data_IF_539318330807
#
_entry.id   IF_539318330807
#
_cell.length_a   1.000
_cell.length_b   1.000
_cell.length_c   1.000
_cell.angle_alpha   90.00
_cell.angle_beta   90.00
_cell.angle_gamma   90.00
#
_symmetry.space_group_name_H-M   'P 1'
#
loop_
_entity.id
_entity.type
_entity.pdbx_description
1 polymer ?
#
# COMPACT_ATOMS: atom_id res chain seq x y z
N UNK A 1 13.07 15.90 -1.76
CA UNK A 1 13.53 17.71 -1.20
C UNK A 1 14.52 17.43 -0.37
N UNK A 2 15.35 17.97 -0.36
CA UNK A 2 16.56 17.98 0.54
C UNK A 2 15.67 18.87 2.21
N UNK A 3 16.53 18.30 3.35
CA UNK A 3 15.91 18.88 4.72
C UNK A 3 15.92 20.07 4.79
N UNK A 4 16.61 21.02 4.41
CA UNK A 4 16.20 22.14 4.73
C UNK A 4 15.12 22.71 4.08
N UNK A 5 14.57 22.33 3.20
CA UNK A 5 13.25 23.14 2.42
C UNK A 5 12.01 22.32 2.47
N UNK A 6 12.46 20.55 3.18
CA UNK A 6 10.86 19.90 3.30
C UNK A 6 10.15 20.48 4.53
N UNK A 7 9.13 20.40 3.90
CA UNK A 7 7.71 20.45 4.91
C UNK A 7 7.74 19.03 5.64
N UNK A 8 7.56 18.89 7.25
CA UNK A 8 7.85 17.86 7.68
C UNK A 8 6.75 17.24 7.34
N UNK A 9 5.30 17.63 7.55
CA UNK A 9 3.93 17.26 7.20
C UNK A 9 3.74 16.87 5.46
N UNK A 10 4.18 17.61 4.66
CA UNK A 10 4.14 17.10 3.09
C UNK A 10 5.51 15.89 2.96
N UNK A 11 7.00 15.73 3.93
CA UNK A 11 7.45 14.80 3.44
C UNK A 11 7.17 13.16 3.81
N UNK A 12 6.25 13.59 4.89
CA UNK A 12 5.31 12.47 5.32
C UNK A 12 4.64 11.53 4.46
N UNK A 13 3.76 12.22 3.67
CA UNK A 13 2.79 11.62 2.62
C UNK A 13 3.60 11.00 1.76
N UNK A 14 5.36 11.45 1.31
CA UNK A 14 6.00 10.54 0.65
C UNK A 14 6.81 9.87 0.60
N UNK A 15 7.08 9.60 2.00
CA UNK A 15 7.99 8.06 2.82
C UNK A 15 7.07 6.85 2.44
N UNK A 16 8.25 5.90 2.53
CA UNK A 16 7.77 4.55 1.83
C UNK A 16 7.21 4.08 2.93
N UNK A 17 6.83 4.38 3.97
CA UNK A 17 5.72 4.01 4.92
C UNK A 17 4.13 4.20 4.39
N UNK A 18 3.98 6.12 3.96
CA UNK A 18 2.70 5.96 3.75
C UNK A 18 2.51 5.48 2.72
N UNK A 19 3.42 5.21 1.47
CA UNK A 19 3.13 4.57 -0.02
C UNK A 19 2.65 3.09 0.33
N UNK A 20 3.76 1.98 1.10
CA UNK A 20 2.75 0.93 1.47
C UNK A 20 1.89 0.68 2.38
N UNK A 21 1.53 1.56 3.73
CA UNK A 21 -0.09 1.93 3.80
C UNK A 21 -1.00 1.63 2.81
N UNK A 22 -0.85 2.65 1.76
CA UNK A 22 -1.53 2.89 0.89
C UNK A 22 -2.22 1.54 0.07
N UNK A 23 -0.87 1.14 -0.35
CA UNK A 23 -0.62 -0.16 -1.53
C UNK A 23 -1.19 -1.05 -0.16
N UNK A 24 -0.94 -1.23 1.48
CA UNK A 24 -1.82 -2.42 1.43
C UNK A 24 -3.41 -2.40 2.01
N UNK A 25 -3.49 -1.18 1.73
CA UNK A 25 -5.24 -0.54 1.76
C UNK A 25 -6.12 -1.17 0.70
N UNK A 26 -5.29 -0.77 -0.57
CA UNK A 26 -5.89 -0.70 -1.90
C UNK A 26 -6.05 -2.36 -1.95
N UNK A 27 -4.86 -2.96 -1.76
CA UNK A 27 -5.07 -5.12 -1.85
C UNK A 27 -5.86 -5.29 -0.62
N UNK A 28 -6.19 -4.71 0.46
CA UNK A 28 -7.75 -5.12 1.61
C UNK A 28 -8.77 -5.13 0.32
N UNK A 29 -9.27 -3.69 0.39
CA UNK A 29 -10.22 -3.23 -0.30
C UNK A 29 -10.53 -3.82 -1.89
N UNK A 30 -9.59 -4.39 -2.64
CA UNK A 30 -9.61 -5.23 -3.42
C UNK A 30 -10.26 -6.47 -3.12
N UNK A 31 -9.77 -7.08 -2.12
CA UNK A 31 -10.12 -8.54 -1.33
C UNK A 31 -11.01 -8.43 -0.86
N UNK A 32 -11.87 -7.50 -0.39
CA UNK A 32 -12.92 -7.10 0.41
C UNK A 32 -14.17 -6.69 -0.71
N UNK A 33 -14.08 -6.30 -2.21
CA UNK A 33 -15.04 -6.10 -2.99
C UNK A 33 -14.91 -7.69 -3.32
N UNK A 34 -13.90 -8.08 -3.89
CA UNK A 34 -13.92 -9.83 -4.46
C UNK A 34 -14.90 -10.59 -3.38
N UNK A 35 -14.65 -10.72 -1.85
CA UNK A 35 -15.22 -11.40 -1.08
C UNK A 35 -16.76 -11.26 -0.62
N UNK A 36 -16.94 -9.73 -1.14
CA UNK A 36 -18.13 -9.52 -1.10
C UNK A 36 -19.35 -10.12 -2.49
N UNK A 37 -18.48 -10.70 -3.22
CA UNK A 37 -19.08 -10.94 -4.70
C UNK A 37 -18.94 -12.05 -4.62
N UNK A 38 -18.27 -13.09 -3.81
CA UNK A 38 -18.46 -14.25 -3.34
C UNK A 38 -17.43 -15.03 -4.21
N UNK A 39 -16.13 -14.43 -4.67
CA UNK A 39 -14.96 -15.20 -5.02
C UNK A 39 -13.82 -15.43 -4.29
N UNK A 40 -13.82 -14.57 -2.89
CA UNK A 40 -13.18 -14.84 -1.74
C UNK A 40 -14.17 -15.64 -0.76
N UNK A 41 -13.59 -16.73 -0.24
CA UNK A 41 -14.00 -16.76 1.35
C UNK A 41 -14.52 -16.17 2.08
N UNK A 42 -15.39 -15.89 3.04
CA UNK A 42 -14.96 -14.94 4.27
C UNK A 42 -13.78 -15.27 5.12
N UNK A 43 -13.68 -16.63 5.27
CA UNK A 43 -12.45 -16.67 6.30
C UNK A 43 -11.26 -16.47 5.49
N UNK A 44 -11.15 -16.33 5.09
CA UNK A 44 -9.76 -16.50 4.02
C UNK A 44 -9.60 -14.47 3.99
N UNK A 45 -10.89 -13.88 3.66
CA UNK A 45 -10.59 -11.91 4.11
C UNK A 45 -10.21 -11.69 5.07
N UNK A 46 -11.08 -12.56 6.41
CA UNK A 46 -10.24 -11.82 7.89
C UNK A 46 -9.43 -12.58 8.43
N UNK A 47 -8.78 -13.13 7.38
CA UNK A 47 -7.07 -13.58 7.52
C UNK A 47 -6.25 -12.58 7.34
N UNK A 48 -6.52 -12.41 5.87
CA UNK A 48 -6.20 -11.22 5.20
C UNK A 48 -6.17 -9.84 6.05
N UNK A 49 -7.34 -9.42 6.50
CA UNK A 49 -7.64 -8.14 6.85
C UNK A 49 -6.96 -7.88 8.26
N UNK A 50 -6.73 -9.04 9.13
CA UNK A 50 -6.23 -9.10 10.40
C UNK A 50 -4.64 -9.39 10.21
N UNK A 51 -4.18 -9.30 9.52
CA UNK A 51 -2.45 -10.02 9.31
C UNK A 51 -1.88 -9.31 8.40
N UNK A 52 -2.49 -8.41 7.43
CA UNK A 52 -2.20 -7.73 6.36
C UNK A 52 -1.25 -6.75 7.19
N UNK A 53 -0.08 -6.55 7.00
CA UNK A 53 1.18 -5.74 7.65
C UNK A 53 2.43 -5.57 6.57
N UNK A 54 3.45 -4.89 6.97
CA UNK A 54 4.54 -4.71 6.10
C UNK A 54 6.34 -3.77 6.99
N UNK A 55 7.09 -4.43 6.59
CA UNK A 55 8.24 -3.73 6.68
C UNK A 55 9.04 -2.89 5.62
N UNK A 56 9.13 -1.69 6.00
CA UNK A 56 10.11 -1.29 5.11
C UNK A 56 11.43 -1.81 4.28
N UNK A 57 12.19 -2.01 5.70
CA UNK A 57 13.30 -2.05 5.74
C UNK A 57 13.27 -3.91 4.29
N UNK A 58 12.75 -4.45 5.34
CA UNK A 58 12.27 -5.94 4.42
C UNK A 58 12.14 -5.77 2.83
N UNK A 59 10.97 -5.18 2.82
CA UNK A 59 10.90 -4.61 1.65
C UNK A 59 12.09 -4.29 0.53
N UNK A 60 12.28 -3.16 0.79
CA UNK A 60 13.94 -3.17 0.26
C UNK A 60 15.18 -4.04 -0.33
N UNK A 61 14.97 -5.08 1.06
CA UNK A 61 16.09 -6.06 0.71
C UNK A 61 15.49 -6.93 0.02
N UNK A 62 13.93 -7.26 -0.30
CA UNK A 62 13.88 -8.11 -1.16
C UNK A 62 13.48 -7.01 -2.63
N UNK A 63 13.35 -6.01 -2.75
CA UNK A 63 13.43 -5.16 -3.75
C UNK A 63 14.95 -5.25 -4.37
N UNK A 64 15.88 -5.32 -3.49
CA UNK A 64 17.30 -5.31 -4.33
C UNK A 64 17.92 -6.58 -4.90
N UNK A 65 16.35 -8.06 -4.99
CA UNK A 65 16.87 -8.56 -5.29
C UNK A 65 15.82 -9.08 -6.42
N UNK A 66 14.99 -8.56 -6.11
CA UNK A 66 13.84 -8.80 -7.15
C UNK A 66 13.93 -7.58 -8.70
N UNK A 67 14.68 -6.61 -8.08
CA UNK A 67 14.30 -5.18 -9.11
C UNK A 67 12.98 -4.78 -9.64
N UNK A 68 12.01 -5.04 -8.60
CA UNK A 68 10.91 -4.63 -8.61
C UNK A 68 9.39 -4.37 -7.30
N UNK A 69 9.81 -3.11 -7.24
CA UNK A 69 9.14 -2.91 -5.90
C UNK A 69 7.74 -3.37 -5.73
N UNK A 70 6.37 -4.08 -6.64
CA UNK A 70 5.43 -4.28 -6.52
C UNK A 70 5.59 -5.82 -5.64
N UNK A 71 6.39 -6.57 -6.40
CA UNK A 71 6.81 -8.35 -5.97
C UNK A 71 7.32 -7.83 -4.89
N UNK A 72 8.61 -6.60 -4.49
CA UNK A 72 8.89 -7.01 -2.96
C UNK A 72 7.95 -6.88 -2.09
N UNK A 73 6.93 -5.84 -2.48
CA UNK A 73 6.12 -5.65 -1.45
C UNK A 73 5.10 -6.77 -1.52
N UNK A 74 4.25 -7.55 -2.16
CA UNK A 74 3.37 -8.00 -2.42
C UNK A 74 4.50 -9.54 -1.60
N UNK A 75 5.44 -9.62 -1.54
CA UNK A 75 6.24 -10.92 -1.20
C UNK A 75 6.34 -10.74 0.41
N UNK A 76 6.46 -9.55 1.17
CA UNK A 76 6.48 -9.02 1.98
C UNK A 76 5.61 -9.25 2.71
N UNK A 77 4.43 -8.86 2.44
CA UNK A 77 2.88 -8.80 2.68
C UNK A 77 2.62 -9.94 2.79
N UNK A 78 2.52 -10.71 1.74
CA UNK A 78 2.07 -12.44 2.08
C UNK A 78 2.68 -13.11 2.81
N UNK A 79 4.13 -13.08 3.48
CA UNK A 79 4.57 -13.76 4.34
C UNK A 79 3.70 -13.55 5.89
N UNK A 80 3.50 -12.26 6.05
CA UNK A 80 2.66 -12.13 7.12
C UNK A 80 1.43 -12.85 7.37
N UNK A 81 0.65 -12.42 5.79
CA UNK A 81 -0.71 -12.88 5.99
C UNK A 81 -1.02 -14.93 5.67
N UNK A 82 0.16 -15.71 4.91
CA UNK A 82 0.18 -16.82 5.13
C UNK A 82 -0.61 -17.41 3.23
N UNK A 83 -1.11 -18.43 3.99
CA UNK A 83 -1.97 -19.40 2.77
C UNK A 83 -2.93 -18.30 1.90
N UNK A 84 -3.88 -17.66 3.03
CA UNK A 84 -4.92 -16.65 2.36
C UNK A 84 -4.51 -15.45 1.41
N UNK A 85 -2.67 -15.25 1.59
CA UNK A 85 -2.44 -14.63 0.20
C UNK A 85 -2.43 -15.05 -0.83
N UNK A 86 -2.53 -15.89 -1.36
CA UNK A 86 -3.37 -16.02 -2.39
C UNK A 86 -3.98 -15.26 -3.14
N UNK A 87 -5.35 -14.87 -3.10
CA UNK A 87 -5.73 -13.92 -3.29
C UNK A 87 -5.16 -12.32 -3.44
N UNK A 88 -4.51 -11.61 -3.06
CA UNK A 88 -3.88 -11.00 -3.12
C UNK A 88 -3.38 -10.26 -4.32
N UNK A 89 -3.65 -9.66 -4.66
CA UNK A 89 -3.21 -8.77 -6.07
C UNK A 89 -3.63 -9.65 -7.26
N UNK A 90 -4.93 -10.65 -7.04
CA UNK A 90 -5.44 -10.98 -7.95
C UNK A 90 -6.28 -10.52 -9.12
N UNK A 91 -5.80 -10.16 -10.14
CA UNK A 91 -6.68 -9.79 -11.46
C UNK A 91 -5.95 -8.03 -11.47
N UNK A 92 -4.99 -7.92 -10.55
CA UNK A 92 -4.44 -6.89 -11.13
C UNK A 92 -3.23 -6.21 -11.10
N UNK A 93 -2.85 -4.85 -11.83
CA UNK A 93 -1.68 -5.22 -12.32
C UNK A 93 -0.89 -3.82 -11.56
N UNK A 94 0.60 -4.10 -11.55
CA UNK A 94 1.09 -2.79 -10.50
C UNK A 94 0.99 -1.35 -10.84
N UNK A 95 0.43 -1.65 -11.87
CA UNK A 95 -0.01 0.54 -11.90
C UNK A 95 -1.20 0.27 -11.07
N UNK A 96 -2.32 -0.69 -10.99
CA UNK A 96 -3.66 -0.26 -10.54
C UNK A 96 -3.48 0.08 -8.99
N UNK A 97 -2.13 -0.52 -8.57
CA UNK A 97 -1.94 -0.24 -7.05
C UNK A 97 -0.95 1.12 -6.86
N UNK A 98 0.23 1.26 -8.23
CA UNK A 98 1.38 2.81 -7.99
C UNK A 98 0.56 3.74 -8.36
N UNK A 99 -0.51 4.00 -9.36
CA UNK A 99 -1.09 5.25 -9.89
C UNK A 99 -2.14 5.58 -8.98
N UNK A 100 -3.02 4.73 -8.19
CA UNK A 100 -4.07 4.93 -7.84
C UNK A 100 -3.41 5.25 -6.35
N UNK A 101 -2.89 5.03 -5.56
CA UNK A 101 -1.60 5.40 -4.67
C UNK A 101 -0.79 6.62 -4.66
N UNK A 102 -0.43 6.80 -6.29
CA UNK A 102 -0.13 8.48 -6.55
C UNK A 102 -1.08 9.37 -6.47
N UNK A 103 -2.51 9.41 -6.98
CA UNK A 103 -3.41 9.97 -6.48
C UNK A 103 -3.90 9.99 -5.35
N UNK A 104 -4.10 8.95 -4.55
CA UNK A 104 -4.46 9.37 -2.83
C UNK A 104 -3.28 10.27 -2.58
N UNK A 105 -1.67 9.92 -2.52
CA UNK A 105 -0.80 10.72 -1.83
C UNK A 105 -1.14 12.60 -2.83
N UNK A 106 -1.57 12.35 -3.65
CA UNK A 106 -1.65 13.75 -4.41
C UNK A 106 -3.04 14.76 -3.85
N UNK A 107 -3.55 13.87 -3.55
CA UNK A 107 -5.22 14.03 -2.93
C UNK A 107 -4.82 14.68 -1.26
N UNK A 108 -3.60 13.47 -0.40
CA UNK A 108 -3.44 14.23 0.93
C UNK A 108 -2.53 15.22 0.68
N UNK A 109 -1.65 15.47 -0.11
CA UNK A 109 -0.83 16.60 -0.58
C UNK A 109 -1.56 17.64 -0.65
N UNK A 110 -2.54 17.77 -1.36
CA UNK A 110 -3.69 18.82 -1.55
C UNK A 110 -4.70 19.68 -0.25
N UNK A 111 -5.07 18.29 0.50
CA UNK A 111 -5.57 18.67 1.47
C UNK A 111 -4.89 19.51 2.51
N UNK A 112 -3.69 19.47 2.66
CA UNK A 112 -2.55 20.16 3.79
C UNK A 112 -2.23 21.63 3.19
N UNK A 113 -2.14 21.57 2.16
CA UNK A 113 -2.19 22.65 1.00
C UNK A 113 -2.90 23.94 1.22
N UNK A 114 -4.77 23.09 1.23
CA UNK A 114 -5.70 23.92 0.86
C UNK A 114 -5.67 24.39 2.79
N UNK A 115 -5.87 23.66 3.66
CA UNK A 115 -5.56 23.59 4.75
C UNK A 115 -4.03 24.80 5.37
N UNK A 116 -3.35 25.30 5.12
CA UNK A 116 -2.48 25.73 5.26
C UNK A 116 -2.55 26.98 4.41
N UNK A 117 -3.56 27.18 3.54
CA UNK A 117 -3.92 28.33 2.77
C UNK A 117 -4.82 29.30 3.56
N UNK A 118 -5.76 28.58 4.07
CA UNK A 118 -7.03 29.19 5.03
C UNK A 118 -6.35 29.95 6.06
N UNK A 119 -5.23 29.77 6.52
CA UNK A 119 -4.68 31.23 7.76
C UNK A 119 -4.16 32.58 7.54
#
# INVERSE_FOLDING_TARGET
MIDRYSNPEISKIWELENKFEIWKEIEILACEIRMKRGEVPQEDFQEIKSKAKFNVDEILEIESKVHHDVIAFLTNMNSYIGPAGRHVHYGLTSSDIGDTALCVQMVQAMDLILKKRTR
#
